data_IF_432887520265
#
_entry.id   IF_432887520265
#
_cell.length_a   1.000
_cell.length_b   1.000
_cell.length_c   1.000
_cell.angle_alpha   90.00
_cell.angle_beta   90.00
_cell.angle_gamma   90.00
#
_symmetry.space_group_name_H-M   'P 1'
#
loop_
_entity.id
_entity.type
_entity.pdbx_description
1 polymer ?
#
# COMPACT_ATOMS: atom_id res chain seq x y z
N UNK A 1 -6.60 11.99 -15.11
CA UNK A 1 -6.94 11.39 -13.16
C UNK A 1 -5.96 11.72 -12.39
N UNK A 2 -5.47 13.04 -11.27
CA UNK A 2 -4.35 12.88 -10.81
C UNK A 2 -4.86 12.45 -9.58
N UNK A 3 -4.70 10.90 -9.19
CA UNK A 3 -4.30 10.82 -7.55
C UNK A 3 -3.53 11.59 -6.42
N UNK A 4 -3.59 12.04 -5.82
CA UNK A 4 -2.95 12.15 -5.05
C UNK A 4 -3.10 11.05 -4.16
N UNK A 5 -1.76 10.54 -3.95
CA UNK A 5 -1.35 8.93 -3.12
C UNK A 5 -1.37 9.77 -1.54
N UNK A 6 -1.32 9.74 -1.02
CA UNK A 6 -0.95 9.86 0.87
C UNK A 6 0.22 8.56 0.71
N UNK A 7 1.69 9.22 0.42
CA UNK A 7 3.10 9.04 0.48
C UNK A 7 3.02 9.17 1.81
N UNK A 8 2.85 8.22 2.62
CA UNK A 8 3.54 7.64 4.25
C UNK A 8 5.19 6.64 4.22
N UNK A 9 6.49 7.20 4.65
CA UNK A 9 7.59 6.66 5.22
C UNK A 9 7.13 5.97 5.65
N UNK A 10 7.29 4.82 6.34
CA UNK A 10 6.59 3.90 7.52
C UNK A 10 7.82 2.94 7.84
N UNK A 11 8.28 2.68 9.02
CA UNK A 11 8.74 1.96 9.54
C UNK A 11 8.12 0.42 9.61
N UNK A 12 8.81 -0.59 9.20
CA UNK A 12 8.49 -2.07 9.15
C UNK A 12 7.16 -2.05 10.69
N UNK A 13 7.37 -1.93 11.68
CA UNK A 13 7.02 -2.18 12.67
C UNK A 13 5.33 -1.95 12.80
N UNK A 14 4.82 0.10 11.47
CA UNK A 14 4.09 -0.12 11.20
C UNK A 14 2.91 -0.80 10.97
N UNK A 15 3.27 -1.77 9.84
CA UNK A 15 2.38 -2.80 9.18
C UNK A 15 1.93 -4.19 10.59
N UNK A 16 2.75 -3.87 11.58
CA UNK A 16 2.49 -5.06 12.77
C UNK A 16 1.70 -4.39 13.43
N UNK A 17 1.75 -3.14 13.55
CA UNK A 17 0.31 -2.10 14.14
C UNK A 17 -1.10 -1.97 13.77
N UNK A 18 -1.01 -1.85 12.30
CA UNK A 18 -1.85 -2.22 11.42
C UNK A 18 -2.44 -2.65 10.69
N UNK A 19 -2.04 -4.21 11.05
CA UNK A 19 -2.14 -5.62 10.75
C UNK A 19 -2.28 -5.70 9.53
N UNK A 20 -1.69 -5.43 8.88
CA UNK A 20 -1.17 -4.98 6.96
C UNK A 20 -0.61 -6.51 6.61
N UNK A 21 -1.37 -6.85 6.22
CA UNK A 21 -1.54 -8.48 5.23
C UNK A 21 -1.02 -8.43 3.91
N UNK A 22 0.73 -8.67 3.58
CA UNK A 22 0.43 -8.37 2.24
C UNK A 22 -0.76 -9.27 1.06
N UNK A 23 -0.91 -9.18 0.06
CA UNK A 23 -1.27 -10.26 -0.92
C UNK A 23 -0.27 -11.78 -1.34
N UNK A 24 -0.58 -12.11 -1.53
CA UNK A 24 0.51 -13.84 -1.85
C UNK A 24 1.40 -13.19 -3.25
N UNK A 25 2.45 -13.61 -3.05
CA UNK A 25 3.61 -12.79 -3.92
C UNK A 25 4.28 -11.92 -3.59
N UNK A 26 3.41 -10.96 -2.45
CA UNK A 26 4.65 -9.80 -2.35
C UNK A 26 5.03 -9.92 -0.62
N UNK A 27 5.49 -8.78 -0.26
CA UNK A 27 5.87 -8.51 0.97
C UNK A 27 6.18 -7.23 1.09
N UNK A 28 6.11 -6.72 2.73
CA UNK A 28 5.84 -5.57 3.47
C UNK A 28 7.28 -4.90 3.28
N UNK A 29 7.35 -3.41 3.17
CA UNK A 29 8.80 -3.04 3.18
C UNK A 29 9.47 -3.36 4.62
N UNK A 30 10.64 -3.93 4.44
CA UNK A 30 11.63 -4.31 5.47
C UNK A 30 12.86 -3.62 5.70
N UNK A 31 13.71 -3.79 7.05
CA UNK A 31 14.82 -3.20 7.43
C UNK A 31 16.09 -3.06 6.64
N UNK A 32 15.88 -4.37 5.74
CA UNK A 32 16.80 -4.64 4.25
C UNK A 32 16.98 -3.18 3.74
N UNK A 33 15.50 -2.76 2.70
CA UNK A 33 14.72 -2.01 1.96
C UNK A 33 15.46 -0.61 2.79
N UNK A 34 15.53 -0.18 4.00
CA UNK A 34 15.52 1.06 4.90
C UNK A 34 16.95 0.94 4.96
N UNK A 35 17.96 -0.04 5.12
CA UNK A 35 19.08 0.43 5.15
C UNK A 35 19.95 0.65 4.03
N UNK A 36 19.65 0.06 2.96
CA UNK A 36 19.98 -0.35 1.60
C UNK A 36 19.69 1.18 0.76
N UNK A 37 18.51 1.81 1.28
CA UNK A 37 17.73 2.69 0.71
C UNK A 37 17.74 2.16 -0.56
N UNK A 38 16.68 1.18 -0.40
CA UNK A 38 16.18 0.90 -1.87
C UNK A 38 15.03 1.57 -2.17
N UNK A 39 14.67 1.98 -3.42
CA UNK A 39 13.43 2.70 -3.78
C UNK A 39 12.32 1.07 -4.43
N UNK A 40 11.32 1.65 -3.37
CA UNK A 40 11.01 0.23 -2.96
C UNK A 40 9.38 1.21 -2.58
N UNK A 41 8.17 0.18 -3.12
CA UNK A 41 6.72 0.75 -2.79
C UNK A 41 6.03 -0.46 -1.96
N UNK A 42 4.88 -0.43 -1.03
CA UNK A 42 3.93 -1.11 -1.14
C UNK A 42 2.78 -0.27 -1.50
N UNK A 43 2.10 -1.27 -2.05
CA UNK A 43 0.40 -0.40 -2.60
C UNK A 43 -0.64 -1.20 -1.93
N UNK A 44 -1.46 0.09 -1.28
CA UNK A 44 -3.02 -0.43 -0.92
C UNK A 44 -3.37 -0.31 -2.02
N UNK A 45 -4.44 -1.67 -1.70
CA UNK A 45 -5.00 -2.51 -2.32
C UNK A 45 -6.13 -2.05 -3.66
N UNK A 46 -6.68 -0.18 -3.06
CA UNK A 46 -7.35 0.14 -3.99
C UNK A 46 -6.78 1.21 -5.15
N UNK A 47 -4.97 1.33 -4.56
CA UNK A 47 -3.91 2.31 -5.63
C UNK A 47 -3.43 1.31 -5.99
N UNK A 48 -3.23 -0.17 -5.94
CA UNK A 48 -3.25 -1.35 -6.73
C UNK A 48 -4.26 -1.12 -8.12
N UNK A 49 -5.90 -1.29 -7.66
CA UNK A 49 -6.15 -1.44 -8.41
C UNK A 49 -6.50 -0.40 -9.68
N UNK A 50 -6.71 0.85 -8.98
CA UNK A 50 -6.33 2.60 -10.27
C UNK A 50 -4.71 2.38 -10.95
N UNK A 51 -3.95 1.88 -10.70
CA UNK A 51 -2.91 1.78 -11.42
C UNK A 51 -2.61 0.70 -12.12
N UNK A 52 -2.97 -0.45 -11.91
CA UNK A 52 -2.98 -2.04 -12.94
C UNK A 52 -3.98 -2.44 -12.87
N UNK A 53 -4.91 -2.07 -12.26
CA UNK A 53 -6.63 -2.61 -12.56
C UNK A 53 -6.34 -4.32 -12.13
N UNK A 54 -6.44 -4.95 -12.97
CA UNK A 54 -6.39 -7.01 -12.87
C UNK A 54 -5.28 -7.48 -12.45
N UNK A 55 -4.36 -6.49 -13.21
CA UNK A 55 -2.80 -7.56 -13.47
C UNK A 55 -2.17 -7.06 -12.51
N UNK A 56 -1.01 -8.07 -12.00
CA UNK A 56 -0.11 -8.11 -11.04
C UNK A 56 0.50 -6.90 -11.08
N UNK A 57 0.84 -5.80 -10.47
CA UNK A 57 1.51 -5.02 -9.68
C UNK A 57 3.13 -4.95 -8.87
N UNK A 58 3.06 -6.79 -8.00
CA UNK A 58 4.06 -6.48 -7.39
C UNK A 58 5.56 -6.95 -8.99
N UNK A 59 6.71 -6.59 -8.80
CA UNK A 59 7.78 -6.35 -9.68
C UNK A 59 7.80 -5.87 -10.45
N UNK A 60 6.38 -4.89 -10.71
CA UNK A 60 6.60 -4.03 -11.65
C UNK A 60 7.03 -2.40 -11.02
N UNK A 61 7.42 -1.76 -11.74
CA UNK A 61 7.91 -0.46 -11.66
C UNK A 61 7.02 0.99 -11.32
N UNK A 62 6.67 1.96 -10.45
CA UNK A 62 5.79 2.86 -10.49
C UNK A 62 6.93 4.15 -10.65
N UNK A 63 6.23 5.50 -11.27
CA UNK A 63 6.71 6.77 -11.09
C UNK A 63 6.28 7.50 -9.68
N UNK A 64 6.57 8.10 -9.16
CA UNK A 64 6.44 9.05 -8.22
C UNK A 64 6.95 9.93 -7.97
N UNK A 65 6.88 11.59 -8.26
CA UNK A 65 7.54 12.37 -8.60
C UNK A 65 9.16 12.00 -9.89
N UNK A 66 8.57 11.76 -10.79
CA UNK A 66 9.43 11.14 -11.68
C UNK A 66 10.77 10.57 -11.26
N UNK A 67 10.42 10.15 -10.17
CA UNK A 67 11.56 8.97 -9.17
C UNK A 67 10.70 7.28 -9.83
N UNK A 68 11.37 6.52 -10.01
CA UNK A 68 11.05 5.15 -10.49
C UNK A 68 11.07 3.98 -8.52
N UNK A 69 10.05 3.82 -9.02
CA UNK A 69 10.14 2.49 -7.41
C UNK A 69 9.54 1.23 -7.75
N UNK A 70 10.26 0.20 -6.92
CA UNK A 70 9.74 -1.03 -7.59
C UNK A 70 8.51 -1.28 -6.56
N UNK A 71 7.51 -2.16 -7.06
CA UNK A 71 6.43 -2.71 -6.17
C UNK A 71 6.56 -4.08 -5.67
N UNK A 72 6.80 -4.03 -4.29
CA UNK A 72 7.54 -5.13 -3.47
C UNK A 72 6.16 -5.82 -3.00
N UNK A 73 5.38 -5.38 -2.76
CA UNK A 73 4.02 -6.06 -2.30
C UNK A 73 2.80 -5.08 -2.80
N UNK A 74 1.67 -5.48 -2.29
CA UNK A 74 0.44 -4.88 -2.40
C UNK A 74 -0.36 -5.93 -0.96
N UNK A 75 -1.52 -4.57 -0.66
CA UNK A 75 -1.82 -4.74 0.48
C UNK A 75 -3.17 -6.02 0.33
N UNK A 76 -3.37 -7.11 0.57
CA UNK A 76 -4.96 -8.09 0.18
C UNK A 76 -5.59 -7.63 0.81
N UNK A 77 -6.56 -7.69 -0.32
CA UNK A 77 -7.79 -7.50 -0.29
C UNK A 77 -8.47 -7.72 1.04
N UNK A 78 -8.68 -6.46 1.75
CA UNK A 78 -9.42 -6.31 3.43
C UNK A 78 -10.73 -6.36 2.95
N UNK A 79 -11.63 -7.38 3.10
CA UNK A 79 -12.85 -7.32 2.88
C UNK A 79 -13.45 -6.57 4.05
N UNK A 80 -13.85 -5.35 3.86
CA UNK A 80 -14.07 -4.21 4.79
C UNK A 80 -15.80 -4.65 5.26
N UNK A 81 -15.27 -5.36 6.44
CA UNK A 81 -16.66 -5.51 7.45
C UNK A 81 -16.49 -4.64 8.81
N UNK A 82 -15.59 -3.77 8.42
CA UNK A 82 -15.25 -2.84 9.50
C UNK A 82 -15.22 -1.42 9.00
N UNK A 83 -16.34 -0.59 9.29
CA UNK A 83 -17.04 0.67 9.93
C UNK A 83 -15.82 1.63 10.49
N UNK A 84 -14.94 1.74 9.48
CA UNK A 84 -13.77 3.20 10.61
C UNK A 84 -13.87 4.20 9.44
N UNK A 85 -15.10 4.36 8.68
CA UNK A 85 -15.99 5.74 9.03
C UNK A 85 -16.94 5.39 10.53
N UNK A 86 -16.79 6.38 11.23
CA UNK A 86 -17.96 6.25 12.16
C UNK A 86 -19.47 6.46 12.13
N UNK A 87 -20.09 5.20 12.58
CA UNK A 87 -21.26 5.65 12.49
C UNK A 87 -22.05 6.57 12.30
N UNK A 88 -22.20 7.79 12.13
CA UNK A 88 -22.83 8.86 11.92
C UNK A 88 -23.85 8.30 11.49
N UNK A 89 -24.29 7.39 11.76
CA UNK A 89 -26.16 7.47 11.88
C UNK A 89 -26.95 8.38 12.84
N UNK A 90 -27.03 9.54 12.77
CA UNK A 90 -28.43 10.05 12.73
C UNK A 90 -28.19 10.39 14.11
N UNK A 91 -27.53 11.44 15.01
CA UNK A 91 -27.51 12.02 16.32
C UNK A 91 -28.19 13.23 16.02
N UNK A 92 -29.74 13.53 16.46
CA UNK A 92 -30.29 14.55 16.54
C UNK A 92 -29.85 15.91 17.22
#
# INVERSE_FOLDING_TARGET
MRLTPQISANSPIFAVMRNIIPAAGGRYVNDLDINRRRRVVFLGDKLKTDLFGEADAVGRTVMIDNTPFLVVGVMAKKAQDSSYSGRDQDKA
#
